data_IF_957570374296
#
_entry.id   IF_957570374296
#
_cell.length_a   1.000
_cell.length_b   1.000
_cell.length_c   1.000
_cell.angle_alpha   90.00
_cell.angle_beta   90.00
_cell.angle_gamma   90.00
#
_symmetry.space_group_name_H-M   'P 1'
#
loop_
_entity.id
_entity.type
_entity.pdbx_description
1 polymer ?
#
# COMPACT_ATOMS: atom_id res chain seq x y z
N UNK A 1 -27.04 -34.62 -0.98
CA UNK A 1 -25.50 -33.60 -0.36
C UNK A 1 -25.61 -32.56 -0.95
N UNK A 2 -25.59 -31.11 -0.42
CA UNK A 2 -25.13 -30.03 -0.84
C UNK A 2 -23.92 -30.07 -0.85
N UNK A 3 -23.09 -29.89 -2.20
CA UNK A 3 -21.94 -29.49 -2.32
C UNK A 3 -21.33 -28.30 -2.03
N UNK A 4 -21.40 -27.51 -0.51
CA UNK A 4 -20.69 -26.48 0.03
C UNK A 4 -19.82 -26.00 -1.34
N UNK A 5 -20.29 -24.92 -1.74
CA UNK A 5 -19.39 -24.24 -2.96
C UNK A 5 -18.81 -22.72 -2.12
N UNK A 6 -17.18 -23.06 -2.09
CA UNK A 6 -16.78 -22.24 -1.23
C UNK A 6 -17.11 -20.49 -1.87
N UNK A 7 -16.69 -19.78 -1.36
CA UNK A 7 -16.73 -18.25 -1.14
C UNK A 7 -16.67 -17.80 -2.27
N UNK A 8 -15.39 -18.03 -2.93
CA UNK A 8 -15.11 -17.48 -4.28
C UNK A 8 -16.10 -17.69 -5.84
N UNK A 9 -16.19 -19.63 -5.85
CA UNK A 9 -17.10 -19.92 -6.90
C UNK A 9 -18.78 -18.83 -6.40
N UNK A 10 -19.06 -18.21 -5.72
CA UNK A 10 -20.43 -18.13 -5.32
C UNK A 10 -20.11 -16.04 -5.94
N UNK A 11 -18.98 -15.51 -5.19
CA UNK A 11 -18.54 -14.47 -5.64
C UNK A 11 -18.33 -14.12 -7.03
N UNK A 12 -18.07 -15.12 -7.93
CA UNK A 12 -17.58 -15.10 -9.57
C UNK A 12 -18.92 -15.68 -10.12
N UNK A 13 -20.20 -16.32 -9.62
CA UNK A 13 -21.29 -15.95 -10.22
C UNK A 13 -22.46 -14.95 -10.03
N UNK A 14 -21.48 -13.95 -9.93
CA UNK A 14 -22.56 -12.34 -9.57
C UNK A 14 -23.37 -12.14 -8.16
N UNK A 15 -23.51 -13.33 -7.42
CA UNK A 15 -24.33 -13.12 -6.41
C UNK A 15 -24.09 -12.18 -5.30
N UNK A 16 -24.76 -11.59 -4.83
CA UNK A 16 -24.93 -10.75 -3.75
C UNK A 16 -24.32 -11.31 -2.30
N UNK A 17 -23.67 -10.21 -1.86
CA UNK A 17 -22.67 -10.41 -0.70
C UNK A 17 -24.20 -11.41 0.93
N UNK A 18 -25.79 -10.43 0.45
CA UNK A 18 -26.32 -11.17 0.87
C UNK A 18 -26.57 -12.88 0.98
N UNK A 19 -27.01 -13.34 -0.72
CA UNK A 19 -27.36 -14.10 -1.21
C UNK A 19 -26.39 -15.39 -0.83
N UNK A 20 -24.98 -14.84 -0.48
CA UNK A 20 -23.96 -15.94 -0.33
C UNK A 20 -23.89 -16.08 1.12
N UNK A 21 -23.87 -14.89 1.77
CA UNK A 21 -24.24 -15.25 3.53
C UNK A 21 -25.69 -16.41 3.60
N UNK A 22 -26.63 -15.78 2.93
CA UNK A 22 -27.86 -16.52 3.37
C UNK A 22 -27.52 -18.40 2.91
N UNK A 23 -27.00 -18.34 1.70
CA UNK A 23 -26.84 -19.66 1.02
C UNK A 23 -25.85 -20.65 2.13
N UNK A 24 -24.71 -19.97 2.52
CA UNK A 24 -23.71 -20.45 3.52
C UNK A 24 -24.06 -20.82 5.12
N UNK A 25 -24.89 -20.04 5.41
CA UNK A 25 -25.27 -19.57 6.90
C UNK A 25 -26.62 -20.26 6.99
N UNK A 26 -27.84 -20.87 6.14
CA UNK A 26 -28.61 -21.71 6.46
C UNK A 26 -29.60 -21.25 7.56
N UNK A 27 -30.03 -21.86 8.31
CA UNK A 27 -30.88 -21.56 9.71
C UNK A 27 -30.07 -21.18 10.86
N UNK A 28 -28.80 -20.92 10.63
CA UNK A 28 -28.00 -19.99 11.70
C UNK A 28 -28.72 -19.13 12.37
N UNK A 29 -29.81 -18.44 11.74
CA UNK A 29 -30.71 -17.06 12.32
C UNK A 29 -29.54 -15.63 11.88
N UNK A 30 -28.84 -15.53 10.61
CA UNK A 30 -28.27 -14.55 10.04
C UNK A 30 -29.14 -13.16 10.11
N UNK A 31 -28.75 -12.65 10.78
CA UNK A 31 -28.83 -10.70 10.91
C UNK A 31 -27.92 -9.76 10.02
N UNK A 32 -28.64 -9.16 9.08
CA UNK A 32 -27.95 -8.17 8.53
C UNK A 32 -27.72 -6.80 8.90
N UNK A 33 -27.07 -6.17 9.51
CA UNK A 33 -27.41 -4.84 9.71
C UNK A 33 -27.15 -4.01 8.53
N UNK A 34 -28.28 -2.59 8.41
CA UNK A 34 -28.16 -1.75 7.57
C UNK A 34 -27.14 -1.36 7.10
N UNK A 35 -26.16 -0.62 7.80
CA UNK A 35 -24.88 0.59 7.39
C UNK A 35 -23.80 -0.77 6.99
N UNK A 36 -23.74 -0.24 5.84
CA UNK A 36 -23.37 -0.80 4.33
C UNK A 36 -22.08 0.25 4.45
N UNK A 37 -20.64 -0.37 4.42
CA UNK A 37 -19.20 0.44 3.87
C UNK A 37 -19.01 0.60 3.12
N UNK A 38 -18.54 1.27 1.98
CA UNK A 38 -17.94 1.35 0.40
C UNK A 38 -16.68 1.21 0.69
N UNK A 39 -15.85 -0.18 0.59
CA UNK A 39 -14.84 -0.87 0.58
C UNK A 39 -13.84 -0.49 -0.49
N UNK A 40 -12.69 0.51 -0.44
CA UNK A 40 -11.81 0.71 -1.30
C UNK A 40 -10.11 0.38 -0.88
N UNK A 41 -9.15 -0.22 -1.71
CA UNK A 41 -8.08 -0.19 -1.66
C UNK A 41 -7.25 1.64 -1.40
N UNK A 42 -6.64 1.50 -0.35
CA UNK A 42 -6.04 2.99 0.11
C UNK A 42 -4.53 2.33 0.62
N UNK A 43 -3.80 3.03 0.17
CA UNK A 43 -2.67 2.90 0.28
C UNK A 43 -2.14 4.80 0.95
N UNK A 44 -1.63 4.99 1.79
CA UNK A 44 -0.84 6.37 2.29
C UNK A 44 0.42 6.77 2.01
N UNK A 45 1.26 5.61 1.20
CA UNK A 45 2.68 6.13 0.55
C UNK A 45 2.67 7.79 -0.36
N UNK A 46 3.31 8.20 0.39
CA UNK A 46 3.92 9.40 -0.62
C UNK A 46 4.79 10.03 -1.10
N UNK A 47 5.36 10.39 -2.06
CA UNK A 47 6.79 10.88 -2.48
C UNK A 47 7.80 11.10 -1.29
N UNK A 48 6.70 12.55 -0.80
CA UNK A 48 7.12 12.93 0.68
C UNK A 48 8.08 11.87 2.31
N UNK A 49 7.00 11.08 2.33
CA UNK A 49 7.15 9.64 2.78
C UNK A 49 8.26 8.91 2.31
N UNK A 50 8.33 8.36 1.11
CA UNK A 50 10.05 8.20 0.34
C UNK A 50 11.20 8.74 0.60
N UNK A 51 11.24 10.25 0.42
CA UNK A 51 11.95 11.00 0.48
C UNK A 51 12.89 11.21 1.63
N UNK A 52 11.49 10.83 3.25
CA UNK A 52 11.52 10.98 4.66
C UNK A 52 12.63 9.71 5.01
N UNK A 53 12.35 8.54 3.78
CA UNK A 53 12.47 7.06 4.55
C UNK A 53 14.23 7.28 4.01
N UNK A 54 14.60 7.75 2.70
CA UNK A 54 16.00 7.83 1.82
C UNK A 54 16.83 8.53 2.94
N UNK A 55 16.26 9.87 3.70
CA UNK A 55 17.27 10.58 4.99
C UNK A 55 17.38 9.99 5.45
N UNK A 56 17.18 8.70 6.09
CA UNK A 56 17.16 7.56 7.41
C UNK A 56 18.36 7.21 6.41
N UNK A 57 18.82 6.94 5.77
CA UNK A 57 20.03 5.91 5.11
C UNK A 57 21.62 6.72 5.23
N UNK A 58 21.14 8.25 5.33
CA UNK A 58 22.98 9.15 5.85
C UNK A 58 23.15 9.46 4.24
N UNK A 59 24.23 10.78 4.81
CA UNK A 59 25.13 11.19 3.68
C UNK A 59 25.35 10.03 3.06
N UNK A 60 26.54 9.41 3.52
CA UNK A 60 27.02 8.79 2.79
C UNK A 60 26.32 7.85 1.78
N UNK A 61 25.61 7.17 2.14
CA UNK A 61 24.37 6.87 1.00
C UNK A 61 23.65 6.97 -0.06
N UNK A 62 23.11 8.67 0.15
CA UNK A 62 22.72 9.09 -0.31
C UNK A 62 23.34 9.81 -1.46
N UNK A 63 24.69 10.29 -0.90
CA UNK A 63 25.65 10.74 -2.32
C UNK A 63 26.23 9.50 -3.11
N UNK A 64 26.39 8.01 -2.55
CA UNK A 64 26.48 7.36 -3.04
C UNK A 64 25.29 6.75 -4.73
N UNK A 65 23.95 6.67 -4.05
CA UNK A 65 22.84 7.00 -5.06
C UNK A 65 23.37 8.05 -6.13
N UNK A 66 23.61 9.39 -5.74
CA UNK A 66 23.74 10.32 -7.01
C UNK A 66 25.09 9.83 -8.03
N UNK A 67 25.65 9.77 -7.28
CA UNK A 67 27.29 9.12 -8.20
C UNK A 67 26.97 8.02 -9.05
N UNK A 68 26.71 6.70 -8.48
CA UNK A 68 26.71 5.74 -9.32
C UNK A 68 25.35 5.33 -9.67
N UNK A 69 23.84 6.29 -9.31
CA UNK A 69 22.50 5.65 -10.08
C UNK A 69 21.94 6.57 -10.27
N UNK A 70 22.51 8.14 -10.60
CA UNK A 70 22.02 9.34 -10.61
C UNK A 70 20.84 9.70 -10.08
N UNK A 71 20.40 9.01 -9.05
CA UNK A 71 19.36 9.01 -8.55
C UNK A 71 19.00 7.85 -7.49
N UNK A 72 17.36 7.62 -7.22
CA UNK A 72 17.18 6.54 -6.19
C UNK A 72 15.97 5.98 -6.44
N UNK A 73 15.54 4.77 -6.98
CA UNK A 73 14.11 4.37 -6.65
C UNK A 73 13.81 3.30 -5.82
N UNK A 74 12.74 4.11 -5.24
CA UNK A 74 11.92 3.26 -3.98
C UNK A 74 10.47 2.77 -4.70
N UNK A 75 10.40 1.32 -3.98
CA UNK A 75 9.27 0.59 -4.17
C UNK A 75 8.21 0.61 -3.17
N UNK A 76 7.01 1.45 -3.19
CA UNK A 76 6.60 1.07 -1.55
C UNK A 76 6.05 -0.28 -1.63
N UNK A 77 6.09 -1.42 -0.55
CA UNK A 77 5.99 -2.44 -0.23
C UNK A 77 4.78 -2.85 -0.31
N UNK A 78 3.78 -1.86 0.10
CA UNK A 78 2.39 -2.73 0.58
C UNK A 78 0.90 -2.25 -0.89
N UNK A 79 1.47 -1.37 -1.87
CA UNK A 79 0.85 -0.68 -2.74
C UNK A 79 1.64 -1.28 -4.10
N UNK A 80 2.81 -1.49 -4.50
CA UNK A 80 3.68 -1.53 -5.33
C UNK A 80 4.38 -0.07 -6.05
N UNK A 81 3.56 0.91 -5.75
CA UNK A 81 3.88 2.38 -6.32
C UNK A 81 5.61 2.40 -6.77
N UNK A 82 5.78 2.86 -7.81
CA UNK A 82 7.30 2.99 -7.76
C UNK A 82 7.56 4.76 -7.60
N UNK A 83 8.27 5.15 -6.33
CA UNK A 83 9.12 6.57 -6.75
C UNK A 83 10.19 6.66 -7.29
N UNK A 84 10.44 7.90 -7.77
CA UNK A 84 12.06 8.03 -8.21
C UNK A 84 12.66 9.50 -7.99
N UNK A 85 13.55 9.22 -6.88
CA UNK A 85 14.34 10.31 -6.67
C UNK A 85 15.37 10.52 -7.32
N UNK A 86 15.50 12.21 -7.92
CA UNK A 86 16.25 12.82 -8.79
C UNK A 86 17.96 13.30 -8.07
N UNK A 87 19.22 13.17 -8.75
CA UNK A 87 19.96 13.75 -8.05
C UNK A 87 20.26 15.32 -7.06
N UNK A 88 19.06 16.38 -7.87
CA UNK A 88 18.97 17.51 -7.07
C UNK A 88 17.99 16.91 -5.90
N UNK A 89 17.24 16.43 -5.62
CA UNK A 89 15.82 16.03 -4.36
C UNK A 89 17.40 15.07 -3.45
N UNK A 90 18.05 14.35 -3.82
CA UNK A 90 19.31 13.45 -2.98
C UNK A 90 20.08 15.14 -2.70
N UNK A 91 20.44 15.69 -3.12
CA UNK A 91 21.51 16.51 -2.36
C UNK A 91 20.97 17.80 -1.88
N UNK A 92 19.33 17.82 -1.98
CA UNK A 92 18.45 18.81 -0.66
C UNK A 92 18.52 17.78 0.36
N UNK A 93 18.22 16.52 0.44
CA UNK A 93 18.49 15.61 1.38
C UNK A 93 19.49 15.87 2.42
N UNK A 94 20.68 16.10 1.84
CA UNK A 94 21.83 16.10 2.25
C UNK A 94 21.79 16.85 2.72
N UNK A 95 22.00 18.49 2.49
CA UNK A 95 21.81 19.67 2.94
C UNK A 95 20.62 19.80 4.27
N UNK A 96 19.48 19.01 4.07
CA UNK A 96 18.65 18.92 5.32
C UNK A 96 19.19 18.08 6.33
N UNK A 97 20.27 17.07 6.02
CA UNK A 97 20.93 16.63 7.38
C UNK A 97 21.82 17.35 7.68
N UNK A 98 22.85 18.10 6.70
CA UNK A 98 23.60 18.69 7.48
C UNK A 98 23.39 19.94 8.44
N UNK A 99 22.19 20.44 8.21
CA UNK A 99 21.58 21.42 8.96
C UNK A 99 21.23 20.72 10.30
N UNK A 100 20.38 20.13 10.44
CA UNK A 100 19.83 19.12 10.94
C UNK A 100 20.80 19.00 12.51
N UNK A 101 22.29 18.71 11.92
CA UNK A 101 23.01 17.79 12.62
C UNK A 101 23.58 19.26 13.53
N UNK A 102 23.31 20.69 13.21
CA UNK A 102 24.39 21.49 14.65
C UNK A 102 23.18 21.59 15.16
#
# INVERSE_FOLDING_TARGET
>A
MVSFRGFTPLLRQGKTLPDILEELLGDLGLVIFPDVQMLRFNCPCSFSRVLGALKLLGEEELQDMIEKDDGAEATCEFCGEVYRADSNQLAQLIEDLRTESV
#
